data_IF_488667030780
#
_entry.id   IF_488667030780
#
_cell.length_a   1.000
_cell.length_b   1.000
_cell.length_c   1.000
_cell.angle_alpha   90.00
_cell.angle_beta   90.00
_cell.angle_gamma   90.00
#
_symmetry.space_group_name_H-M   'P 1'
#
loop_
_entity.id
_entity.type
_entity.pdbx_description
1 polymer ?
#
# COMPACT_ATOMS: atom_id res chain seq x y z
N UNK A 1 -14.77 3.81 6.41
CA UNK A 1 -14.37 2.73 5.56
C UNK A 1 -13.37 2.41 6.11
N UNK A 2 -12.13 2.22 6.30
CA UNK A 2 -10.70 1.96 6.72
C UNK A 2 -11.40 1.04 8.07
N UNK A 3 -12.20 1.70 9.46
CA UNK A 3 -12.43 1.13 10.18
C UNK A 3 -13.22 -0.03 9.81
N UNK A 4 -14.12 0.01 9.19
CA UNK A 4 -15.20 -1.19 8.57
C UNK A 4 -14.00 -2.32 8.21
N UNK A 5 -13.43 -2.11 7.15
CA UNK A 5 -12.32 -2.81 6.67
C UNK A 5 -11.33 -3.57 7.85
N UNK A 6 -10.81 -3.07 8.73
CA UNK A 6 -10.65 -3.65 10.07
C UNK A 6 -10.45 -4.74 10.75
N UNK A 7 -12.23 -4.20 11.08
CA UNK A 7 -12.92 -4.97 12.12
C UNK A 7 -13.95 -6.00 11.00
N UNK A 8 -13.88 -5.96 9.52
CA UNK A 8 -14.44 -7.11 9.24
C UNK A 8 -13.29 -8.23 9.04
N UNK A 9 -12.07 -7.63 8.45
CA UNK A 9 -11.19 -8.43 8.20
C UNK A 9 -9.98 -8.79 9.22
N UNK A 10 -10.60 -8.67 10.03
CA UNK A 10 -9.33 -8.85 12.16
C UNK A 10 -8.48 -10.16 11.87
N UNK A 11 -9.43 -11.64 11.54
CA UNK A 11 -9.11 -12.45 11.25
C UNK A 11 -7.75 -12.86 10.05
N UNK A 12 -7.83 -11.95 9.48
CA UNK A 12 -7.21 -12.22 8.13
C UNK A 12 -5.86 -11.49 7.95
N UNK A 13 -5.59 -10.68 9.11
CA UNK A 13 -4.09 -9.98 9.58
C UNK A 13 -4.23 -10.27 10.98
N UNK A 14 -2.37 -10.27 11.07
CA UNK A 14 -2.06 -10.76 12.26
C UNK A 14 -1.50 -9.47 12.79
N UNK A 15 -1.32 -8.28 12.29
CA UNK A 15 -0.90 -7.08 13.10
C UNK A 15 -1.56 -5.67 12.36
N UNK A 16 -1.63 -4.54 12.80
CA UNK A 16 -2.56 -3.43 11.77
C UNK A 16 -1.39 -2.14 12.67
N UNK A 17 -1.31 -1.20 11.77
CA UNK A 17 -0.11 0.02 12.18
C UNK A 17 -1.01 0.86 11.31
N UNK A 18 -0.37 2.58 11.53
CA UNK A 18 -0.72 3.86 10.37
C UNK A 18 0.49 4.76 10.27
N UNK A 19 1.18 5.19 9.56
CA UNK A 19 2.02 6.40 9.27
C UNK A 19 1.20 7.61 8.38
N UNK A 20 2.02 8.54 8.44
CA UNK A 20 1.41 9.45 7.77
C UNK A 20 2.51 10.48 6.77
N UNK A 21 2.15 10.78 5.47
CA UNK A 21 3.26 11.58 4.44
C UNK A 21 2.82 12.25 4.03
N UNK A 22 3.13 13.55 3.88
CA UNK A 22 2.76 15.01 3.89
C UNK A 22 3.44 15.31 2.38
N UNK A 23 2.66 16.23 1.36
CA UNK A 23 3.21 16.55 0.79
C UNK A 23 4.59 17.27 0.26
N UNK A 24 4.94 17.93 1.72
CA UNK A 24 6.21 18.32 1.79
C UNK A 24 7.04 17.38 1.86
N UNK A 25 7.02 16.27 2.58
CA UNK A 25 7.94 14.95 2.85
C UNK A 25 8.81 15.16 1.18
N UNK A 26 8.14 15.11 0.07
CA UNK A 26 9.03 14.54 -1.08
C UNK A 26 9.85 15.29 -1.95
N UNK A 27 11.31 15.52 -0.78
CA UNK A 27 12.10 16.77 -1.19
C UNK A 27 13.25 15.43 -0.66
N UNK A 28 14.37 15.98 -1.20
CA UNK A 28 15.67 15.07 -1.18
C UNK A 28 16.52 15.79 -0.17
N UNK A 29 17.02 14.68 1.03
CA UNK A 29 17.87 14.64 2.31
C UNK A 29 19.43 14.46 1.96
N UNK A 30 20.36 15.10 1.58
CA UNK A 30 21.09 14.83 0.99
C UNK A 30 21.17 14.00 -0.32
N UNK A 31 21.47 12.94 -0.31
CA UNK A 31 21.08 12.44 -1.51
C UNK A 31 19.66 10.95 -1.49
N UNK A 32 19.33 10.83 -0.56
CA UNK A 32 18.06 9.99 -0.62
C UNK A 32 16.66 11.19 0.14
N UNK A 33 15.93 11.08 -0.93
CA UNK A 33 14.65 10.95 -0.70
C UNK A 33 13.99 10.69 0.38
N UNK A 34 13.30 11.77 1.01
CA UNK A 34 12.88 11.60 2.22
C UNK A 34 11.72 10.97 2.31
N UNK A 35 10.52 11.02 1.71
CA UNK A 35 9.77 10.13 1.68
C UNK A 35 10.40 8.59 1.50
N UNK A 36 11.23 7.92 1.12
CA UNK A 36 11.96 6.57 1.25
C UNK A 36 12.23 6.63 2.46
N UNK A 37 12.74 7.68 3.12
CA UNK A 37 13.12 6.90 4.43
C UNK A 37 11.86 7.09 5.55
N UNK A 38 10.75 7.53 5.61
CA UNK A 38 9.75 7.66 5.74
C UNK A 38 8.82 6.19 5.88
N UNK A 39 8.89 5.29 4.98
CA UNK A 39 8.67 4.49 4.26
C UNK A 39 9.49 3.31 5.10
N UNK A 40 10.86 3.73 5.34
CA UNK A 40 11.95 2.91 5.39
C UNK A 40 11.41 2.62 7.10
N UNK A 41 11.70 3.62 7.81
CA UNK A 41 11.30 4.06 9.09
C UNK A 41 10.02 3.52 9.74
N UNK A 42 8.94 3.31 8.78
CA UNK A 42 7.73 2.94 9.27
C UNK A 42 6.97 1.75 8.88
N UNK A 43 7.89 0.76 7.92
CA UNK A 43 7.53 -0.02 7.68
C UNK A 43 8.73 -0.99 7.75
N UNK A 44 8.51 -2.54 8.56
CA UNK A 44 9.84 -3.50 8.72
C UNK A 44 10.31 -4.04 7.56
N UNK A 45 11.35 -4.58 7.22
CA UNK A 45 11.77 -5.36 6.37
C UNK A 45 10.81 -6.96 6.94
N UNK A 46 10.46 -7.42 5.48
CA UNK A 46 10.05 -8.77 4.98
C UNK A 46 8.34 -8.22 5.62
N UNK A 47 7.52 -7.44 5.71
CA UNK A 47 5.72 -7.34 6.03
C UNK A 47 5.23 -7.42 4.82
N UNK A 48 4.93 -8.35 4.65
CA UNK A 48 3.86 -8.64 3.41
C UNK A 48 2.73 -8.71 3.81
N UNK A 49 1.39 -8.80 3.34
CA UNK A 49 0.33 -7.66 3.43
C UNK A 49 -0.31 -6.78 2.68
N UNK A 50 -1.15 -6.29 3.17
CA UNK A 50 -2.19 -5.11 1.89
C UNK A 50 -2.22 -3.73 2.69
N UNK A 51 -1.89 -2.55 1.99
CA UNK A 51 -1.80 -1.64 2.24
C UNK A 51 -2.98 -0.56 1.97
N UNK A 52 -3.57 0.10 2.58
CA UNK A 52 -4.19 1.31 2.39
C UNK A 52 -4.12 2.73 2.86
N UNK A 53 -4.68 3.53 1.28
CA UNK A 53 -3.84 5.01 1.30
C UNK A 53 -5.36 5.75 1.28
N UNK A 54 -5.11 6.66 2.41
CA UNK A 54 -6.32 7.24 2.75
C UNK A 54 -5.92 8.75 2.71
N UNK A 55 -6.43 9.95 2.37
CA UNK A 55 -6.68 11.14 2.38
C UNK A 55 -6.86 11.50 3.89
N UNK A 56 -5.54 12.25 4.74
CA UNK A 56 -5.48 12.16 5.64
C UNK A 56 -6.57 13.32 6.28
N UNK A 57 -7.10 14.36 5.19
CA UNK A 57 -8.11 15.33 6.01
C UNK A 57 -9.23 14.65 5.66
N UNK A 58 -9.56 14.19 4.66
CA UNK A 58 -11.43 13.97 4.37
C UNK A 58 -11.44 12.61 4.69
N UNK A 59 -10.69 11.87 5.09
CA UNK A 59 -10.84 10.26 5.24
C UNK A 59 -11.52 9.55 4.29
N UNK A 60 -11.46 9.85 2.82
CA UNK A 60 -11.43 9.30 1.79
C UNK A 60 -10.64 8.00 1.58
N UNK A 61 -10.82 7.11 1.01
CA UNK A 61 -9.82 5.57 0.86
C UNK A 61 -9.45 6.04 -0.77
N UNK A 62 -8.29 6.18 -1.01
CA UNK A 62 -7.57 6.41 -2.26
C UNK A 62 -7.02 5.43 -2.85
N UNK A 63 -6.52 4.46 -2.54
CA UNK A 63 -5.76 3.08 -3.08
C UNK A 63 -5.81 1.85 -1.37
N UNK A 64 -5.68 0.82 -2.36
CA UNK A 64 -5.64 -0.71 -1.78
C UNK A 64 -4.65 -1.24 -2.27
N UNK A 65 -3.71 -1.43 -2.26
CA UNK A 65 -2.61 -2.11 -2.80
C UNK A 65 -2.18 -3.27 -1.67
N UNK A 66 -1.36 -4.34 -2.75
CA UNK A 66 -0.53 -5.53 -1.48
C UNK A 66 0.75 -5.93 -1.98
N UNK A 67 1.22 -6.27 -1.09
CA UNK A 67 3.06 -7.02 -1.53
C UNK A 67 3.01 -8.02 -0.47
N UNK A 68 3.94 -8.98 -1.58
CA UNK A 68 4.22 -10.54 -0.87
C UNK A 68 3.13 -11.75 -1.53
N UNK A 69 3.39 -12.75 -1.53
CA UNK A 69 2.73 -14.20 -2.02
C UNK A 69 3.48 -15.18 -1.41
N UNK A 70 2.03 -15.79 -1.29
CA UNK A 70 2.59 -17.21 -0.76
C UNK A 70 2.87 -18.18 -1.53
N UNK A 71 4.34 -18.87 -1.04
CA UNK A 71 5.18 -19.81 -2.62
C UNK A 71 5.27 -20.98 -0.91
N UNK A 72 5.73 -22.44 -1.95
CA UNK A 72 6.53 -23.63 -1.51
C UNK A 72 7.60 -23.15 -1.07
N UNK A 73 8.40 -22.95 -0.67
CA UNK A 73 9.11 -23.37 0.05
C UNK A 73 9.91 -24.98 -0.72
N UNK A 74 11.82 -25.03 -0.84
CA UNK A 74 12.46 -25.65 -1.04
C UNK A 74 11.93 -27.23 -0.09
N UNK A 75 12.09 -26.68 1.48
CA UNK A 75 11.81 -28.11 2.32
C UNK A 75 10.12 -28.61 2.72
N UNK A 76 9.77 -27.95 1.59
CA UNK A 76 8.00 -28.30 1.40
C UNK A 76 7.20 -27.62 2.38
N UNK A 77 7.62 -26.22 3.03
CA UNK A 77 6.80 -25.65 3.58
C UNK A 77 6.26 -24.44 3.10
N UNK A 78 5.43 -23.59 3.32
CA UNK A 78 4.52 -22.67 2.71
C UNK A 78 4.95 -20.95 3.34
N UNK A 79 5.80 -20.49 3.07
CA UNK A 79 6.02 -18.96 3.38
C UNK A 79 5.24 -17.67 2.73
N UNK A 80 5.47 -16.87 2.64
CA UNK A 80 5.54 -15.36 2.16
C UNK A 80 6.76 -15.20 2.11
N UNK A 81 6.46 -14.49 0.74
CA UNK A 81 8.03 -14.33 -0.16
C UNK A 81 7.71 -13.40 -1.36
N UNK A 82 8.48 -12.50 -1.80
CA UNK A 82 8.43 -11.85 -2.76
C UNK A 82 8.85 -10.21 -2.64
N UNK A 83 8.56 -9.21 -3.14
CA UNK A 83 8.48 -8.00 -2.37
C UNK A 83 8.13 -7.87 -1.62
N UNK A 84 8.36 -7.19 -0.24
CA UNK A 84 7.51 -6.88 1.08
C UNK A 84 7.20 -5.58 0.74
N UNK A 85 5.88 -5.19 1.46
CA UNK A 85 4.90 -3.35 0.94
C UNK A 85 6.41 -2.31 1.54
N UNK A 86 7.24 -2.54 2.27
CA UNK A 86 8.35 -1.27 2.09
C UNK A 86 9.38 -1.32 0.90
N UNK A 87 9.30 -2.36 -0.36
CA UNK A 87 9.68 -2.19 -1.26
C UNK A 87 8.77 -1.81 -2.45
N UNK A 88 7.61 -2.05 -2.01
CA UNK A 88 6.76 -2.25 -2.93
C UNK A 88 6.05 -0.32 -3.17
N UNK A 89 6.42 0.17 -1.99
CA UNK A 89 6.09 1.64 -1.52
C UNK A 89 7.42 2.23 -1.97
N UNK A 90 8.76 2.05 -2.25
CA UNK A 90 9.71 2.61 -2.56
C UNK A 90 10.39 2.30 -4.07
N UNK A 91 9.88 1.40 -4.85
CA UNK A 91 10.25 1.27 -6.37
C UNK A 91 9.33 1.47 -6.73
N UNK A 92 9.78 0.65 -8.53
CA UNK A 92 9.22 1.20 -9.71
C UNK A 92 7.98 1.04 -9.68
N UNK A 93 6.65 1.50 -10.42
CA UNK A 93 5.75 1.33 -10.59
C UNK A 93 5.55 1.21 -11.88
N UNK A 94 6.20 0.41 -12.56
CA UNK A 94 5.89 0.60 -14.40
C UNK A 94 6.58 2.05 -15.22
N UNK A 95 6.39 1.96 -16.51
CA UNK A 95 7.03 3.23 -17.54
C UNK A 95 6.11 4.01 -17.65
N UNK A 96 6.06 5.48 -17.92
CA UNK A 96 5.15 6.20 -18.27
C UNK A 96 4.80 6.20 -20.05
N UNK A 97 4.60 6.94 -20.49
CA UNK A 97 3.88 7.23 -22.12
C UNK A 97 5.80 7.25 -22.87
N UNK A 98 6.65 7.79 -22.31
CA UNK A 98 7.39 7.81 -23.12
C UNK A 98 8.69 7.00 -22.48
N UNK A 99 8.25 5.83 -21.70
CA UNK A 99 8.70 4.63 -21.51
C UNK A 99 10.42 4.54 -20.74
N UNK A 100 9.77 5.67 -19.67
CA UNK A 100 10.64 6.34 -18.35
C UNK A 100 9.80 5.48 -17.00
N UNK A 101 10.87 5.08 -16.57
CA UNK A 101 10.29 4.27 -14.90
C UNK A 101 9.90 5.34 -14.35
N UNK A 102 8.86 5.15 -13.74
CA UNK A 102 7.76 5.68 -12.38
C UNK A 102 8.14 5.00 -11.41
N UNK A 103 8.41 5.86 -10.39
CA UNK A 103 9.14 5.66 -9.02
C UNK A 103 7.50 5.83 -8.28
N UNK A 104 7.56 4.62 -7.70
CA UNK A 104 6.12 4.92 -6.24
C UNK A 104 6.45 6.43 -5.68
N UNK A 105 7.04 7.12 -5.32
CA UNK A 105 7.40 8.64 -4.74
C UNK A 105 6.80 9.40 -5.63
N UNK A 106 7.41 9.57 -7.35
CA UNK A 106 6.45 9.91 -8.34
C UNK A 106 5.60 10.20 -8.42
N UNK A 107 4.92 8.76 -8.43
CA UNK A 107 3.61 8.38 -8.41
C UNK A 107 2.44 8.85 -7.42
N UNK A 108 2.45 8.62 -6.21
CA UNK A 108 2.47 9.43 -5.52
C UNK A 108 2.08 10.47 -5.33
N UNK A 109 3.24 11.49 -5.33
CA UNK A 109 3.40 13.14 -5.32
C UNK A 109 2.75 13.34 -6.52
N UNK A 110 2.77 13.01 -7.77
CA UNK A 110 1.52 13.13 -8.56
C UNK A 110 0.30 13.18 -8.65
N UNK A 111 0.02 12.32 -8.09
CA UNK A 111 -1.49 12.05 -7.63
C UNK A 111 -2.03 13.02 -6.46
N UNK A 112 -1.11 13.14 -5.48
CA UNK A 112 -1.26 13.95 -4.46
C UNK A 112 -1.30 15.43 -5.12
N UNK A 113 -0.41 16.41 -5.82
CA UNK A 113 -0.71 17.18 -6.53
C UNK A 113 -2.07 17.91 -7.30
N UNK A 114 -2.53 16.28 -8.11
CA UNK A 114 -3.41 16.58 -9.06
C UNK A 114 -4.78 16.81 -8.70
N UNK A 115 -4.85 16.10 -7.57
CA UNK A 115 -6.01 16.35 -6.38
C UNK A 115 -5.63 16.83 -5.15
N UNK A 116 -5.13 17.77 -5.24
CA UNK A 116 -4.50 18.64 -4.11
C UNK A 116 -5.10 18.29 -2.87
N UNK A 117 -4.19 16.61 -2.88
CA UNK A 117 -4.24 16.48 -1.34
C UNK A 117 -2.80 16.84 -0.47
N UNK A 118 -2.78 17.44 0.71
CA UNK A 118 -1.87 17.58 1.26
C UNK A 118 -0.82 16.83 2.13
N UNK A 119 -1.66 15.79 2.71
CA UNK A 119 -1.09 14.38 2.97
C UNK A 119 -2.32 12.82 2.85
N UNK A 120 -1.39 12.16 3.61
CA UNK A 120 -2.02 10.11 2.93
C UNK A 120 -1.69 9.90 4.22
N UNK A 121 -2.47 9.34 4.89
CA UNK A 121 -2.21 7.96 6.09
C UNK A 121 -2.50 6.77 5.33
N UNK A 122 -0.88 5.97 5.28
CA UNK A 122 -1.18 4.66 5.24
C UNK A 122 -1.17 3.66 6.21
N UNK A 123 -2.07 3.04 6.08
CA UNK A 123 -2.78 1.77 6.83
C UNK A 123 -1.61 0.41 6.62
N UNK A 124 -0.98 -0.45 7.31
CA UNK A 124 -1.11 -1.39 6.37
C UNK A 124 -1.33 -2.47 7.52
N UNK A 125 -2.01 -3.54 6.80
CA UNK A 125 -2.33 -5.06 7.50
C UNK A 125 -1.64 -5.97 7.14
N UNK A 126 -0.99 -6.23 7.86
CA UNK A 126 0.09 -7.54 7.51
C UNK A 126 -0.31 -8.89 7.98
N UNK A 127 -0.14 -9.68 6.64
CA UNK A 127 -0.77 -11.12 6.65
C UNK A 127 -0.07 -11.95 7.25
N UNK A 128 -0.18 -12.99 7.47
CA UNK A 128 0.51 -13.76 8.21
C UNK A 128 0.70 -14.94 6.78
N UNK A 129 1.34 -16.01 6.78
CA UNK A 129 1.72 -17.13 5.86
C UNK A 129 0.75 -17.90 5.45
N UNK A 130 -1.02 -17.76 6.38
CA UNK A 130 -1.90 -18.50 6.05
C UNK A 130 -2.84 -17.63 5.49
N UNK A 131 -2.60 -16.54 4.93
CA UNK A 131 -3.97 -15.57 4.63
C UNK A 131 -2.47 -15.07 3.60
N UNK A 132 -3.30 -15.33 1.83
CA UNK A 132 -2.25 -14.26 0.88
C UNK A 132 -2.98 -13.32 1.04
N UNK A 133 -1.90 -12.08 1.22
CA UNK A 133 -2.25 -10.85 0.93
C UNK A 133 -2.99 -10.25 -0.59
N UNK A 134 -2.77 -11.12 -1.79
CA UNK A 134 -4.00 -11.16 -2.89
C UNK A 134 -5.17 -11.18 -2.50
N UNK A 135 -5.41 -12.30 -1.34
CA UNK A 135 -7.03 -13.05 -0.73
C UNK A 135 -7.64 -11.42 -0.30
N UNK A 136 -6.69 -11.07 0.57
CA UNK A 136 -6.82 -10.16 1.36
C UNK A 136 -7.59 -8.94 0.89
N UNK A 137 -6.46 -8.45 -0.28
CA UNK A 137 -6.50 -7.14 -1.51
C UNK A 137 -7.73 -7.58 -2.11
N UNK A 138 -7.67 -8.52 -2.79
CA UNK A 138 -8.82 -8.83 -3.79
C UNK A 138 -10.60 -8.60 -2.56
N UNK A 139 -11.05 -9.17 -1.61
CA UNK A 139 -12.06 -9.14 -0.66
C UNK A 139 -11.88 -7.70 -0.33
N UNK A 140 -10.78 -7.18 0.19
CA UNK A 140 -11.25 -5.75 0.37
C UNK A 140 -11.66 -4.60 -0.54
N UNK A 141 -11.15 -5.40 -1.75
CA UNK A 141 -11.68 -4.47 -3.24
C UNK A 141 -12.99 -4.53 -3.40
N UNK A 142 -13.46 -5.87 -3.54
CA UNK A 142 -14.64 -6.36 -3.31
C UNK A 142 -15.99 -5.34 -2.75
N UNK A 143 -15.57 -5.82 -1.11
CA UNK A 143 -16.38 -5.59 0.04
C UNK A 143 -16.76 -3.48 -0.61
N UNK A 144 -15.93 -2.64 -1.18
CA UNK A 144 -15.72 -1.55 -1.59
C UNK A 144 -16.86 -1.52 -2.39
N UNK A 145 -16.59 -1.97 -3.32
CA UNK A 145 -17.13 -2.22 -4.78
C UNK A 145 -18.93 -2.26 -4.32
N UNK A 146 -19.14 -3.41 -3.29
CA UNK A 146 -19.83 -3.78 -3.17
C UNK A 146 -20.85 -3.00 -2.64
N UNK A 147 -20.55 -1.89 -1.87
CA UNK A 147 -20.85 -0.61 -0.60
C UNK A 147 -21.02 0.77 -1.96
N UNK A 148 -20.11 1.43 -2.60
CA UNK A 148 -20.13 2.32 -3.57
C UNK A 148 -20.26 2.12 -4.82
N UNK A 149 -20.63 0.72 -5.19
CA UNK A 149 -20.39 0.52 -7.09
C UNK A 149 -19.25 1.51 -7.99
N UNK A 150 -17.95 1.21 -6.78
CA UNK A 150 -16.53 2.14 -7.42
C UNK A 150 -15.52 1.57 -6.52
N UNK A 151 -14.38 1.51 -7.53
CA UNK A 151 -13.13 1.27 -6.52
C UNK A 151 -12.62 2.79 -6.22
N UNK A 152 -11.44 2.61 -5.06
CA UNK A 152 -11.13 3.56 -4.92
C UNK A 152 -10.26 4.06 -6.15
N UNK A 153 -10.19 5.80 -6.16
CA UNK A 153 -9.46 7.04 -7.57
C UNK A 153 -8.30 6.36 -7.76
N UNK A 154 -7.54 5.93 -6.58
CA UNK A 154 -6.08 5.60 -7.56
C UNK A 154 -6.26 3.56 -7.65
N UNK A 155 -7.28 3.55 -7.57
CA UNK A 155 -7.24 1.57 -8.13
C UNK A 155 -8.13 1.87 -9.54
N UNK A 156 -7.62 1.14 -10.63
CA UNK A 156 -7.71 1.09 -11.73
C UNK A 156 -8.64 -0.56 -12.22
N UNK A 157 -8.29 -1.61 -11.34
CA UNK A 157 -8.46 -2.57 -11.20
C UNK A 157 -8.34 -3.20 -10.07
N UNK A 158 -9.40 -4.69 -9.86
CA UNK A 158 -8.85 -5.40 -9.05
C UNK A 158 -9.20 -6.86 -9.44
#
# INVERSE_FOLDING_TARGET
>A
MVEKIKNKFTSDYESSWSFSISLSDFYKKGSRLNYNSIIRENTPKDTHGVYLIIDSNSKILLYVGMSGQIKKLSNGKYDNCGYDIRKRLVSSRGIDEKGKDISSSDYFQSKMKKENIQSVTITILQTSNRISPTYLESNILQLIYSETESLPNWNNSF
#
